data_IF_022457922633
#
_entry.id   IF_022457922633
#
_cell.length_a   1.000
_cell.length_b   1.000
_cell.length_c   1.000
_cell.angle_alpha   90.00
_cell.angle_beta   90.00
_cell.angle_gamma   90.00
#
_symmetry.space_group_name_H-M   'P 1'
#
loop_
_entity.id
_entity.type
_entity.pdbx_description
1 polymer ?
#
# COMPACT_ATOMS: atom_id res chain seq x y z
N UNK A 1 14.33 8.82 3.25
CA UNK A 1 14.91 10.37 3.70
C UNK A 1 13.41 10.93 4.10
N UNK A 2 13.53 11.63 4.95
CA UNK A 2 12.38 12.35 6.27
C UNK A 2 11.57 13.55 5.04
N UNK A 3 12.29 14.29 4.32
CA UNK A 3 12.47 15.49 3.77
C UNK A 3 11.79 14.85 2.30
N UNK A 4 10.89 15.34 1.32
CA UNK A 4 10.75 14.60 -0.10
C UNK A 4 11.49 15.66 -0.99
N UNK A 5 12.00 15.22 -1.83
CA UNK A 5 12.96 15.74 -2.88
C UNK A 5 11.86 16.69 -3.82
N UNK A 6 11.40 17.99 -4.10
CA UNK A 6 10.28 18.64 -4.86
C UNK A 6 10.21 18.35 -6.07
N UNK A 7 11.76 17.67 -6.53
CA UNK A 7 11.98 17.49 -7.85
C UNK A 7 11.40 15.82 -8.01
N UNK A 8 11.58 15.41 -7.08
CA UNK A 8 11.42 13.99 -7.43
C UNK A 8 9.81 13.43 -7.42
N UNK A 9 9.46 14.27 -6.42
CA UNK A 9 7.53 15.05 -6.36
C UNK A 9 7.23 14.79 -8.12
N UNK A 10 7.92 15.83 -8.56
CA UNK A 10 7.35 16.20 -10.21
C UNK A 10 7.54 15.18 -10.63
N UNK A 11 8.38 14.52 -11.09
CA UNK A 11 9.11 13.18 -11.92
C UNK A 11 8.14 11.90 -11.58
N UNK A 12 7.77 11.33 -10.59
CA UNK A 12 6.49 10.61 -9.80
C UNK A 12 5.55 11.19 -10.35
N UNK A 13 5.17 12.14 -10.40
CA UNK A 13 3.62 12.60 -11.46
C UNK A 13 3.85 12.65 -12.20
N UNK A 14 4.86 12.89 -13.12
CA UNK A 14 4.94 12.76 -14.31
C UNK A 14 4.76 11.18 -15.06
N UNK A 15 5.20 10.25 -13.83
CA UNK A 15 5.38 9.04 -14.23
C UNK A 15 4.23 7.54 -13.92
N UNK A 16 3.09 8.25 -12.81
CA UNK A 16 1.60 8.14 -12.02
C UNK A 16 1.19 9.32 -13.51
N UNK A 17 0.70 10.08 -14.10
CA UNK A 17 0.29 10.08 -15.27
C UNK A 17 0.17 9.64 -16.39
N UNK A 18 1.63 9.26 -16.48
CA UNK A 18 1.29 8.30 -17.91
C UNK A 18 1.00 6.83 -17.43
N UNK A 19 1.00 6.63 -16.15
CA UNK A 19 0.28 5.18 -16.31
C UNK A 19 -1.00 4.86 -16.16
N UNK A 20 -1.41 6.52 -15.62
CA UNK A 20 -2.96 6.61 -15.82
C UNK A 20 -3.42 7.25 -17.57
N UNK A 21 -2.51 6.99 -18.21
CA UNK A 21 -3.07 7.24 -19.74
C UNK A 21 -2.84 8.64 -20.26
N UNK A 22 -2.59 9.65 -19.48
CA UNK A 22 -2.19 11.13 -20.04
C UNK A 22 -1.10 11.13 -21.26
N UNK A 23 -0.87 12.02 -21.81
CA UNK A 23 -0.21 12.40 -22.91
C UNK A 23 0.71 13.73 -21.83
N UNK A 24 2.08 12.66 -21.54
CA UNK A 24 3.29 13.04 -20.74
C UNK A 24 4.78 13.25 -21.53
N UNK A 25 4.66 13.49 -22.83
CA UNK A 25 5.67 12.94 -24.12
C UNK A 25 6.48 14.24 -24.01
N UNK A 26 5.82 15.31 -23.45
CA UNK A 26 6.80 16.87 -23.60
C UNK A 26 7.57 17.39 -22.06
N UNK A 27 6.41 16.64 -21.20
CA UNK A 27 6.81 16.92 -19.89
C UNK A 27 8.01 16.87 -19.13
N UNK A 28 8.65 15.31 -19.69
CA UNK A 28 10.36 14.83 -19.29
C UNK A 28 10.82 16.41 -19.87
N UNK A 29 11.00 16.62 -21.34
CA UNK A 29 11.48 17.76 -21.43
C UNK A 29 11.80 19.30 -21.15
N UNK A 30 10.05 19.63 -20.84
CA UNK A 30 9.80 20.57 -20.01
C UNK A 30 10.17 20.76 -18.65
N UNK A 31 10.35 19.62 -17.71
CA UNK A 31 11.18 19.52 -16.63
C UNK A 31 12.26 19.49 -16.75
N UNK A 32 12.96 19.13 -17.41
CA UNK A 32 14.94 19.49 -17.90
C UNK A 32 14.84 20.24 -18.41
N UNK A 33 14.28 21.11 -19.74
CA UNK A 33 14.32 22.78 -19.55
C UNK A 33 14.13 23.70 -18.48
N UNK A 34 13.54 23.10 -17.43
CA UNK A 34 13.18 24.06 -16.39
C UNK A 34 14.33 24.08 -15.57
N UNK A 35 14.90 22.59 -15.50
CA UNK A 35 16.04 22.57 -13.89
C UNK A 35 17.49 23.05 -14.94
N UNK A 36 17.58 23.13 -16.25
CA UNK A 36 18.74 24.26 -16.49
C UNK A 36 18.66 25.02 -16.58
N UNK A 37 17.56 26.14 -16.65
CA UNK A 37 17.44 27.04 -16.79
C UNK A 37 17.22 28.68 -15.43
N UNK A 38 16.89 27.19 -14.29
CA UNK A 38 16.55 27.52 -13.01
C UNK A 38 18.07 27.35 -12.10
N UNK A 39 18.40 27.94 -10.95
CA UNK A 39 19.70 27.17 -10.35
C UNK A 39 19.11 26.65 -8.83
N UNK A 40 18.04 26.40 -8.79
CA UNK A 40 16.79 25.35 -7.80
C UNK A 40 15.76 25.22 -8.04
N UNK A 41 15.05 24.18 -7.59
CA UNK A 41 14.04 23.66 -7.21
C UNK A 41 13.44 23.67 -6.00
N UNK A 42 12.30 24.38 -5.41
CA UNK A 42 12.03 24.10 -4.48
C UNK A 42 10.27 23.87 -4.46
N UNK A 43 9.77 23.46 -3.36
CA UNK A 43 8.14 23.47 -3.32
C UNK A 43 7.51 24.01 -4.24
N UNK A 44 7.64 25.39 -4.34
CA UNK A 44 6.32 26.29 -4.97
C UNK A 44 6.97 26.35 -6.72
N UNK A 45 8.09 25.44 -6.86
CA UNK A 45 8.06 25.04 -8.80
C UNK A 45 7.32 23.91 -8.47
N UNK A 46 7.45 23.08 -7.42
CA UNK A 46 6.95 22.17 -7.54
C UNK A 46 5.45 22.42 -8.06
N UNK A 47 4.83 23.29 -7.04
CA UNK A 47 3.05 23.26 -6.95
C UNK A 47 2.72 24.16 -8.33
N UNK A 48 3.57 24.88 -9.23
CA UNK A 48 3.73 25.12 -10.39
C UNK A 48 3.22 23.93 -11.15
N UNK A 49 4.11 23.13 -11.72
CA UNK A 49 4.16 22.27 -12.30
C UNK A 49 2.67 21.22 -11.69
N UNK A 50 2.24 21.12 -10.48
CA UNK A 50 0.88 20.40 -10.37
C UNK A 50 -0.33 21.43 -10.33
N UNK A 51 -0.19 22.75 -10.91
CA UNK A 51 -1.04 23.36 -10.78
C UNK A 51 -1.77 24.10 -12.15
N UNK A 52 -0.45 24.29 -13.14
CA UNK A 52 -0.23 25.44 -14.07
C UNK A 52 0.70 24.26 -15.18
N UNK A 53 1.51 23.53 -15.17
CA UNK A 53 2.08 22.49 -16.12
C UNK A 53 1.35 21.43 -16.56
N UNK A 54 0.70 20.47 -15.16
CA UNK A 54 0.19 19.42 -15.40
C UNK A 54 -1.43 19.78 -16.10
N UNK A 55 -2.14 20.73 -15.86
CA UNK A 55 -3.19 21.32 -15.61
C UNK A 55 -3.68 20.66 -17.48
N UNK A 56 -4.95 20.19 -17.46
CA UNK A 56 -5.64 20.01 -18.74
C UNK A 56 -4.88 19.19 -19.76
N UNK A 57 -4.11 18.16 -18.96
CA UNK A 57 -3.09 17.21 -19.96
C UNK A 57 -4.18 16.33 -21.15
N UNK A 58 -3.86 16.17 -22.25
CA UNK A 58 -4.98 14.97 -22.68
C UNK A 58 -4.80 13.68 -22.09
N UNK A 59 -5.68 13.04 -22.52
CA UNK A 59 -5.34 11.20 -22.38
C UNK A 59 -4.97 11.13 -23.78
N UNK A 60 -3.96 10.03 -23.66
CA UNK A 60 -3.66 9.34 -25.00
C UNK A 60 -4.85 8.38 -25.52
N UNK A 61 -4.68 8.95 -26.85
CA UNK A 61 -5.61 8.09 -28.08
C UNK A 61 -5.49 6.30 -27.74
N UNK A 62 -6.42 5.59 -27.84
CA UNK A 62 -6.34 4.17 -27.73
C UNK A 62 -5.86 3.91 -26.13
N UNK A 63 -5.79 4.85 -24.89
CA UNK A 63 -6.14 4.16 -23.26
C UNK A 63 -7.33 3.68 -23.09
N UNK A 64 -6.87 2.09 -22.81
CA UNK A 64 -8.50 1.06 -22.93
C UNK A 64 -9.27 0.92 -21.41
N UNK A 65 -8.18 1.34 -20.39
CA UNK A 65 -8.67 1.05 -19.06
C UNK A 65 -9.91 2.22 -18.70
N UNK A 66 -10.53 1.58 -17.77
CA UNK A 66 -11.55 2.12 -16.87
C UNK A 66 -11.42 1.89 -15.59
N UNK A 67 -11.34 2.81 -14.93
CA UNK A 67 -10.63 2.65 -13.39
C UNK A 67 -11.04 3.44 -12.59
N UNK A 68 -12.53 3.41 -12.17
CA UNK A 68 -13.19 4.21 -11.81
C UNK A 68 -12.90 3.94 -9.81
N UNK A 69 -12.92 5.24 -9.31
CA UNK A 69 -12.64 5.38 -7.96
C UNK A 69 -13.88 5.91 -6.98
N UNK A 70 -14.65 5.82 -7.56
CA UNK A 70 -16.34 5.75 -6.82
C UNK A 70 -16.76 4.39 -6.72
N UNK A 71 -17.20 4.44 -5.26
CA UNK A 71 -17.46 2.82 -4.59
C UNK A 71 -19.26 2.21 -5.61
N UNK A 72 -19.55 3.15 -6.15
CA UNK A 72 -21.14 2.59 -6.95
C UNK A 72 -20.29 2.14 -8.21
N UNK A 73 -19.34 3.10 -8.67
CA UNK A 73 -18.82 2.42 -10.22
C UNK A 73 -17.72 1.56 -10.28
N UNK A 74 -17.11 1.04 -9.10
CA UNK A 74 -16.44 0.21 -8.96
C UNK A 74 -17.14 -1.50 -8.81
N UNK A 75 -18.21 -0.96 -7.88
CA UNK A 75 -19.05 -2.25 -7.76
C UNK A 75 -20.22 -3.02 -8.73
N UNK A 76 -20.42 -1.56 -9.93
CA UNK A 76 -21.22 -2.18 -11.14
C UNK A 76 -19.93 -2.49 -12.18
N UNK A 77 -18.56 -2.09 -12.23
CA UNK A 77 -17.61 -2.88 -13.51
C UNK A 77 -17.36 -3.90 -13.01
N UNK A 78 -17.13 -4.68 -11.31
CA UNK A 78 -17.03 -5.70 -10.48
C UNK A 78 -17.96 -6.76 -10.44
N UNK A 79 -17.51 -7.65 -10.57
CA UNK A 79 -18.46 -8.81 -10.28
C UNK A 79 -18.81 -9.58 -8.53
N UNK A 80 -19.03 -8.32 -8.08
CA UNK A 80 -19.26 -9.22 -6.53
C UNK A 80 -20.25 -9.87 -6.35
N UNK A 81 -20.24 -10.69 -4.96
CA UNK A 81 -20.95 -11.84 -4.49
C UNK A 81 -21.41 -11.61 -3.09
N UNK A 82 -22.88 -11.56 -2.63
CA UNK A 82 -23.37 -11.81 -1.28
C UNK A 82 -22.90 -13.20 -1.09
N UNK A 83 -22.21 -13.33 0.34
CA UNK A 83 -21.87 -14.51 1.17
C UNK A 83 -22.43 -14.66 2.00
N UNK A 84 -23.45 -15.87 2.12
CA UNK A 84 -24.05 -16.07 3.59
C UNK A 84 -22.83 -16.59 4.85
N UNK A 85 -23.82 -16.14 5.81
CA UNK A 85 -22.64 -16.34 7.17
C UNK A 85 -22.05 -17.36 6.97
N UNK A 86 -20.16 -18.00 7.08
CA UNK A 86 -20.60 -19.35 7.26
C UNK A 86 -20.55 -19.73 8.25
N UNK A 87 -20.98 -20.97 8.57
CA UNK A 87 -20.66 -22.00 10.11
C UNK A 87 -19.31 -22.27 9.97
N UNK A 88 -18.35 -21.57 11.16
CA UNK A 88 -16.84 -21.75 11.43
C UNK A 88 -17.17 -21.70 13.22
N UNK A 89 -16.09 -22.62 13.68
CA UNK A 89 -16.27 -22.91 15.31
C UNK A 89 -15.24 -21.67 16.08
N UNK A 90 -15.33 -21.39 17.32
CA UNK A 90 -14.74 -20.49 17.71
C UNK A 90 -13.23 -21.21 17.80
N UNK A 91 -13.38 -22.22 17.86
CA UNK A 91 -11.95 -23.03 17.99
C UNK A 91 -10.96 -22.54 16.49
N UNK A 92 -11.51 -23.01 15.18
CA UNK A 92 -11.04 -22.60 14.17
C UNK A 92 -11.14 -21.39 13.76
N UNK A 93 -12.13 -20.23 14.02
CA UNK A 93 -11.76 -19.21 13.84
C UNK A 93 -10.57 -18.72 14.56
N UNK A 94 -10.63 -18.91 15.71
CA UNK A 94 -8.94 -18.34 16.32
C UNK A 94 -7.77 -19.20 15.63
N UNK A 95 -8.11 -20.44 15.69
CA UNK A 95 -6.52 -20.67 15.02
C UNK A 95 -6.18 -20.45 13.69
N UNK A 96 -7.00 -20.25 12.85
CA UNK A 96 -7.11 -18.85 11.41
C UNK A 96 -6.71 -17.81 11.84
N UNK A 97 -7.16 -16.67 12.48
CA UNK A 97 -6.89 -15.61 12.83
C UNK A 97 -5.52 -15.50 13.35
N UNK A 98 -5.12 -16.68 14.23
CA UNK A 98 -3.94 -16.49 14.63
C UNK A 98 -3.03 -17.25 14.08
N UNK A 99 -3.42 -17.97 13.10
CA UNK A 99 -1.96 -18.31 11.88
C UNK A 99 -1.58 -16.87 10.98
N UNK A 100 -2.97 -16.00 10.47
CA UNK A 100 -2.93 -14.89 10.03
C UNK A 100 -2.18 -13.90 10.09
N UNK A 101 -2.17 -13.27 11.62
CA UNK A 101 -1.67 -12.73 12.46
C UNK A 101 0.24 -13.27 12.48
N UNK A 102 0.28 -14.49 13.07
CA UNK A 102 1.84 -15.00 12.60
C UNK A 102 2.36 -14.96 11.24
N UNK A 103 1.54 -15.29 10.52
CA UNK A 103 1.75 -15.25 8.82
C UNK A 103 2.15 -14.24 8.47
N UNK A 104 1.39 -12.78 8.61
CA UNK A 104 2.02 -10.96 8.48
C UNK A 104 3.42 -11.07 9.49
N UNK A 105 3.39 -11.54 10.86
CA UNK A 105 4.92 -10.87 11.19
C UNK A 105 5.93 -11.66 10.85
N UNK A 106 5.56 -13.11 10.51
CA UNK A 106 6.47 -13.91 9.83
C UNK A 106 7.03 -13.54 8.35
N UNK A 107 6.06 -12.97 7.13
CA UNK A 107 6.42 -12.45 6.23
C UNK A 107 6.84 -11.00 6.16
N UNK A 108 6.60 -10.28 6.65
CA UNK A 108 7.51 -8.87 7.05
C UNK A 108 8.79 -9.40 8.01
N UNK A 109 9.17 -10.42 8.62
CA UNK A 109 10.77 -9.93 8.76
C UNK A 109 11.07 -11.02 7.65
N UNK A 110 10.72 -11.52 7.34
CA UNK A 110 11.40 -12.13 6.08
C UNK A 110 12.16 -11.34 4.98
N UNK A 111 10.91 -10.50 4.76
CA UNK A 111 11.42 -9.35 3.74
C UNK A 111 12.28 -8.20 3.71
N UNK A 112 11.98 -7.92 5.25
CA UNK A 112 12.19 -6.74 5.99
C UNK A 112 14.12 -6.63 5.85
N UNK A 113 15.57 -7.96 5.47
CA UNK A 113 16.31 -7.50 5.20
C UNK A 113 16.93 -6.91 4.30
N UNK A 114 16.09 -7.06 3.07
CA UNK A 114 16.13 -7.05 1.43
C UNK A 114 15.11 -5.97 0.97
N UNK A 115 14.69 -5.63 1.54
CA UNK A 115 13.38 -4.94 1.14
C UNK A 115 14.33 -3.54 0.08
N UNK A 116 13.90 -3.72 -0.84
CA UNK A 116 14.31 -2.44 -2.29
C UNK A 116 15.50 -3.23 -2.62
N UNK A 117 15.54 -4.23 -2.67
CA UNK A 117 16.87 -5.26 -3.84
C UNK A 117 16.32 -6.12 -4.31
N UNK A 118 16.86 -5.22 -5.67
CA UNK A 118 16.73 -6.33 -6.94
C UNK A 118 17.03 -7.85 -6.89
N UNK A 119 16.34 -8.59 -7.40
CA UNK A 119 16.38 -10.28 -7.59
C UNK A 119 17.80 -10.78 -7.34
N UNK A 120 18.61 -10.15 -8.33
CA UNK A 120 20.14 -10.75 -8.52
C UNK A 120 20.71 -10.38 -7.42
N UNK A 121 20.87 -9.14 -6.49
CA UNK A 121 21.60 -8.98 -5.12
C UNK A 121 21.25 -9.98 -4.30
N UNK A 122 19.48 -10.31 -4.14
CA UNK A 122 19.58 -11.35 -3.05
C UNK A 122 19.88 -12.61 -3.52
N UNK A 123 20.32 -13.39 -4.80
CA UNK A 123 20.88 -14.24 -5.44
C UNK A 123 22.33 -14.68 -4.60
N UNK A 124 22.67 -12.66 -4.75
CA UNK A 124 24.57 -13.01 -4.69
C UNK A 124 24.81 -13.01 -3.39
N UNK A 125 23.72 -12.24 -2.30
CA UNK A 125 24.06 -12.72 -0.76
C UNK A 125 23.65 -14.13 -0.26
N UNK A 126 22.52 -14.83 -0.97
CA UNK A 126 22.48 -16.18 -0.55
C UNK A 126 23.90 -17.25 -0.86
N UNK A 127 24.12 -16.54 -2.17
CA UNK A 127 25.40 -17.38 -2.38
C UNK A 127 26.60 -17.27 -1.81
N UNK A 128 26.84 -15.34 -1.32
CA UNK A 128 27.81 -15.85 -0.04
C UNK A 128 27.33 -16.50 1.02
N UNK A 129 26.34 -16.39 1.59
CA UNK A 129 26.15 -17.47 2.64
C UNK A 129 25.63 -19.31 2.13
N UNK A 130 26.36 -19.47 0.84
CA UNK A 130 26.48 -20.92 0.54
C UNK A 130 25.32 -21.36 0.32
N UNK A 131 24.06 -20.60 0.54
CA UNK A 131 22.91 -20.80 -0.10
C UNK A 131 22.42 -20.95 -1.87
N UNK A 132 22.02 -21.70 -2.39
CA UNK A 132 21.12 -22.08 -3.50
C UNK A 132 20.14 -20.86 -3.49
N UNK A 133 18.83 -21.28 -2.68
CA UNK A 133 17.75 -20.46 -2.82
C UNK A 133 17.95 -20.36 -0.86
N UNK A 134 16.84 -19.52 -0.84
CA UNK A 134 16.23 -19.15 1.13
C UNK A 134 15.36 -20.11 1.05
N UNK A 135 15.73 -20.87 1.96
CA UNK A 135 14.96 -22.24 2.81
C UNK A 135 13.86 -21.51 4.66
N UNK A 136 14.64 -20.53 4.68
CA UNK A 136 13.94 -20.40 6.03
C UNK A 136 14.36 -18.35 5.90
N UNK A 137 14.36 -18.51 6.89
CA UNK A 137 14.87 -16.47 7.33
C UNK A 137 16.52 -16.28 6.51
N UNK A 138 16.29 -14.98 6.58
CA UNK A 138 18.06 -14.54 5.36
C UNK A 138 19.01 -15.26 6.37
N UNK A 139 19.92 -15.46 6.25
CA UNK A 139 21.29 -15.87 7.24
C UNK A 139 22.13 -14.97 7.61
N UNK A 140 22.61 -14.07 8.72
CA UNK A 140 23.83 -13.64 8.68
C UNK A 140 25.17 -13.95 8.75
N UNK A 141 25.41 -13.64 7.42
CA UNK A 141 27.06 -13.91 6.79
C UNK A 141 27.84 -13.01 7.51
N UNK A 142 27.78 -12.40 8.97
CA UNK A 142 28.85 -11.64 9.68
C UNK A 142 29.38 -10.11 9.05
N UNK A 143 30.32 -9.57 8.74
CA UNK A 143 31.10 -8.57 8.77
C UNK A 143 30.51 -8.22 7.20
N UNK A 144 30.21 -9.08 6.79
CA UNK A 144 29.62 -9.08 4.60
C UNK A 144 28.43 -8.79 4.58
N UNK A 145 27.44 -8.98 5.78
CA UNK A 145 25.94 -8.38 5.58
C UNK A 145 26.12 -6.65 5.73
N UNK A 146 27.14 -6.24 6.34
CA UNK A 146 27.14 -5.07 5.86
C UNK A 146 27.87 -4.17 4.85
N UNK A 147 28.63 -5.10 3.97
CA UNK A 147 28.76 -5.03 2.60
C UNK A 147 27.63 -5.12 1.67
N UNK A 148 26.82 -5.86 1.44
CA UNK A 148 25.47 -5.98 0.99
C UNK A 148 24.14 -4.64 1.83
N UNK A 149 24.91 -3.46 2.64
CA UNK A 149 23.92 -3.11 2.95
C UNK A 149 22.86 -3.19 3.80
N UNK A 150 23.00 -4.47 4.61
CA UNK A 150 21.75 -4.72 5.53
C UNK A 150 21.20 -3.98 6.82
N UNK A 151 20.12 -3.48 6.88
CA UNK A 151 19.98 -2.47 7.66
C UNK A 151 19.23 -3.23 9.14
N UNK A 152 18.21 -4.30 9.04
CA UNK A 152 17.65 -4.80 10.33
C UNK A 152 18.97 -6.29 10.47
N UNK A 153 19.72 -6.32 10.81
CA UNK A 153 20.26 -7.32 10.90
C UNK A 153 19.81 -8.24 11.89
N UNK A 154 18.76 -7.77 13.01
CA UNK A 154 18.05 -8.27 14.04
C UNK A 154 16.99 -9.24 13.27
N UNK A 155 16.49 -8.85 11.98
CA UNK A 155 15.75 -9.79 11.26
C UNK A 155 16.63 -11.27 10.49
N UNK A 156 17.29 -11.06 10.61
CA UNK A 156 18.08 -12.36 10.49
C UNK A 156 17.99 -13.95 11.16
N UNK A 157 18.20 -14.93 10.05
CA UNK A 157 18.22 -16.06 11.36
C UNK A 157 19.21 -16.07 12.12
N UNK A 158 19.14 -16.49 13.33
CA UNK A 158 19.83 -16.48 14.30
C UNK A 158 19.69 -15.20 15.14
N UNK A 159 19.69 -14.43 14.90
CA UNK A 159 19.38 -12.80 15.54
C UNK A 159 17.76 -12.65 15.57
N UNK A 160 17.00 -13.19 15.03
CA UNK A 160 15.44 -12.77 15.28
C UNK A 160 14.86 -13.61 16.69
N UNK A 161 14.24 -13.20 16.97
CA UNK A 161 13.60 -13.14 18.73
C UNK A 161 12.26 -12.13 18.81
N UNK A 162 11.83 -11.85 18.01
CA UNK A 162 10.89 -11.43 18.36
C UNK A 162 10.31 -10.26 16.57
N UNK A 163 9.09 -10.26 15.98
CA UNK A 163 8.78 -8.91 15.10
C UNK A 163 9.79 -7.37 15.86
N UNK A 164 10.28 -6.79 14.38
CA UNK A 164 10.55 -5.64 14.21
C UNK A 164 9.41 -4.74 14.27
N UNK A 165 9.32 -3.83 14.74
CA UNK A 165 8.54 -2.58 14.29
C UNK A 165 8.28 -2.59 12.61
N UNK A 166 7.52 -2.30 11.78
CA UNK A 166 6.96 -2.63 10.64
C UNK A 166 5.68 -1.83 10.30
N UNK A 167 5.66 -0.81 9.26
CA UNK A 167 4.32 -0.33 9.33
C UNK A 167 3.45 -1.38 8.84
N UNK A 168 3.54 -2.51 7.71
CA UNK A 168 3.05 -3.69 7.96
C UNK A 168 1.99 -3.88 8.69
N UNK A 169 2.59 -3.90 9.83
CA UNK A 169 2.46 -4.16 11.66
C UNK A 169 1.52 -3.28 12.42
N UNK A 170 2.01 -2.26 11.67
CA UNK A 170 1.11 -0.98 12.38
C UNK A 170 -0.58 -0.71 12.20
N UNK A 171 -0.18 -0.71 10.33
CA UNK A 171 -2.01 -0.89 10.30
C UNK A 171 -3.05 -1.68 10.63
N UNK A 172 -2.73 -2.95 10.46
CA UNK A 172 -3.75 -3.86 11.10
C UNK A 172 -4.21 -3.21 12.96
N UNK A 173 -3.06 -2.54 13.52
CA UNK A 173 -3.88 -2.04 14.72
C UNK A 173 -4.35 -0.82 14.92
N UNK A 174 -3.41 -0.11 13.99
CA UNK A 174 -4.55 1.51 13.45
C UNK A 174 -6.07 1.30 13.00
N UNK A 175 -6.16 0.34 12.21
CA UNK A 175 -7.46 0.38 12.05
C UNK A 175 -8.30 -0.93 12.17
N UNK A 176 -7.93 -1.45 13.72
CA UNK A 176 -8.52 -2.00 14.99
C UNK A 176 -8.91 -0.98 15.24
N UNK A 177 -8.63 0.13 15.42
CA UNK A 177 -8.96 1.31 16.40
C UNK A 177 -10.25 1.77 15.78
N UNK A 178 -9.74 2.34 14.34
CA UNK A 178 -10.70 2.99 13.53
C UNK A 178 -12.28 2.15 14.16
N UNK A 179 -11.98 1.08 13.91
CA UNK A 179 -13.57 -0.07 14.17
C UNK A 179 -13.97 0.21 15.14
N UNK A 180 -13.11 -0.11 16.31
CA UNK A 180 -13.36 -0.01 17.41
C UNK A 180 -13.78 1.21 18.00
N UNK A 181 -13.68 2.67 17.42
CA UNK A 181 -14.28 4.11 17.47
C UNK A 181 -15.26 4.38 16.79
N UNK A 182 -15.32 3.88 15.77
CA UNK A 182 -16.76 4.31 14.80
C UNK A 182 -17.24 2.42 14.32
N UNK A 183 -16.62 1.64 14.58
CA UNK A 183 -17.78 0.47 13.96
C UNK A 183 -17.47 0.28 12.26
N UNK A 184 -18.06 -0.50 11.81
CA UNK A 184 -17.78 -0.89 10.42
C UNK A 184 -18.85 -0.30 9.38
N UNK A 185 -19.07 0.77 9.89
CA UNK A 185 -19.65 2.10 8.91
C UNK A 185 -19.12 3.16 9.01
N UNK A 186 -17.83 3.09 9.31
CA UNK A 186 -16.81 4.13 9.29
C UNK A 186 -16.08 4.78 7.96
N UNK A 187 -16.04 6.24 7.52
CA UNK A 187 -15.68 6.77 6.73
C UNK A 187 -14.25 6.99 6.45
N UNK A 188 -13.46 7.42 5.84
CA UNK A 188 -12.27 7.83 5.05
C UNK A 188 -12.10 9.19 6.23
N UNK A 189 -12.57 10.22 6.33
CA UNK A 189 -12.63 10.73 7.50
C UNK A 189 -12.44 10.72 8.76
N UNK A 190 -12.94 9.71 9.17
CA UNK A 190 -12.27 8.69 10.54
C UNK A 190 -11.56 8.17 10.56
N UNK A 191 -10.92 7.30 9.65
CA UNK A 191 -9.51 6.84 9.18
C UNK A 191 -8.53 7.74 9.06
N UNK A 192 -8.45 9.15 8.85
CA UNK A 192 -7.91 10.45 8.72
C UNK A 192 -7.78 11.14 10.23
N UNK A 193 -9.11 10.86 10.85
CA UNK A 193 -8.87 11.41 12.37
C UNK A 193 -8.02 10.57 13.69
N UNK A 194 -8.43 9.02 13.07
CA UNK A 194 -7.21 8.18 13.78
C UNK A 194 -5.66 8.37 13.75
N UNK A 195 -5.70 8.30 11.96
CA UNK A 195 -4.01 8.73 12.03
C UNK A 195 -3.73 10.00 12.80
N UNK A 196 -4.59 11.28 12.68
CA UNK A 196 -3.96 12.51 13.70
C UNK A 196 -3.76 12.31 14.63
N UNK A 197 -4.22 11.49 15.46
CA UNK A 197 -4.05 11.39 16.58
C UNK A 197 -3.46 10.12 17.26
N UNK A 198 -2.95 9.24 16.55
CA UNK A 198 -2.28 8.18 16.67
C UNK A 198 -0.58 7.67 15.90
N UNK A 199 -0.79 8.29 14.78
CA UNK A 199 0.20 7.76 13.85
C UNK A 199 1.14 9.53 13.63
N UNK A 200 2.22 8.65 14.28
CA UNK A 200 3.45 9.82 14.02
C UNK A 200 3.96 10.05 12.09
N UNK A 201 3.82 11.29 11.96
CA UNK A 201 4.00 11.41 10.28
C UNK A 201 5.55 10.95 9.92
N UNK A 202 6.10 10.56 10.78
CA UNK A 202 7.20 10.13 10.10
C UNK A 202 7.54 8.55 10.43
N UNK A 203 6.49 7.87 10.36
CA UNK A 203 6.46 6.54 10.07
C UNK A 203 5.22 6.12 9.30
N UNK A 204 4.86 6.95 8.41
CA UNK A 204 3.88 6.43 7.55
C UNK A 204 4.94 6.91 6.46
N UNK A 205 4.62 6.68 4.90
CA UNK A 205 5.57 6.58 3.80
C UNK A 205 4.54 7.00 2.52
N UNK A 206 5.43 6.93 1.28
CA UNK A 206 4.51 7.78 -0.04
C UNK A 206 3.30 8.04 0.38
N UNK A 207 2.07 7.54 0.02
CA UNK A 207 1.00 7.97 -0.57
C UNK A 207 0.54 8.31 0.64
N UNK A 208 0.51 7.62 2.03
CA UNK A 208 -0.19 7.96 3.01
C UNK A 208 0.63 8.78 4.06
N UNK A 209 1.89 8.79 3.82
CA UNK A 209 2.88 10.63 4.09
C UNK A 209 2.22 11.35 3.18
N UNK A 210 1.88 11.66 2.07
CA UNK A 210 1.42 12.74 1.35
C UNK A 210 -0.05 12.99 2.03
N UNK A 211 -1.20 11.87 2.18
CA UNK A 211 -2.45 12.27 2.50
C UNK A 211 -2.16 12.63 4.20
N UNK A 212 -1.28 12.12 4.47
CA UNK A 212 -1.30 12.79 6.42
C UNK A 212 -0.62 14.55 6.22
N UNK A 213 0.22 14.58 5.21
CA UNK A 213 0.28 15.94 4.84
C UNK A 213 -0.85 16.82 4.75
N UNK A 214 -1.95 16.37 3.66
CA UNK A 214 -2.70 16.85 2.90
C UNK A 214 -3.96 16.96 3.98
N UNK A 215 -3.85 16.04 5.44
CA UNK A 215 -4.74 16.17 6.98
C UNK A 215 -4.22 16.98 7.50
N UNK A 216 -3.17 17.30 7.52
CA UNK A 216 -2.67 18.66 8.59
C UNK A 216 -2.87 19.87 7.53
N UNK A 217 -2.60 19.78 6.59
CA UNK A 217 -3.25 21.28 5.44
C UNK A 217 -4.38 21.98 5.45
N UNK A 218 -5.50 20.91 6.42
CA UNK A 218 -7.07 20.94 6.32
C UNK A 218 -7.37 20.49 5.43
N UNK A 219 -7.24 19.91 4.05
CA UNK A 219 -7.39 19.27 3.18
C UNK A 219 -8.45 17.70 4.05
N UNK A 220 -9.39 17.56 2.89
CA UNK A 220 -10.27 16.46 3.53
C UNK A 220 -10.44 15.15 2.44
N UNK A 221 -10.29 13.96 2.37
CA UNK A 221 -10.72 13.11 1.55
C UNK A 221 -12.45 13.84 0.50
N UNK A 222 -12.10 13.54 -0.81
CA UNK A 222 -11.06 12.48 -1.65
C UNK A 222 -9.54 13.34 -1.90
N UNK A 223 -9.58 14.54 -1.79
CA UNK A 223 -8.61 15.63 -2.22
C UNK A 223 -7.25 15.26 -1.47
N UNK A 224 -7.59 14.26 -0.50
CA UNK A 224 -6.40 14.04 0.76
C UNK A 224 -5.70 12.83 -0.20
N UNK A 225 -6.30 12.08 -0.89
CA UNK A 225 -5.70 11.31 -2.05
C UNK A 225 -4.90 11.58 -2.88
N UNK A 226 -5.07 13.03 -3.56
CA UNK A 226 -4.93 13.70 -4.82
C UNK A 226 -3.86 14.78 -5.02
N UNK A 227 -4.10 15.39 -3.38
CA UNK A 227 -3.14 16.90 -3.74
C UNK A 227 -1.97 16.56 -3.41
N UNK A 228 -0.83 16.84 -4.55
CA UNK A 228 0.19 16.75 -4.96
C UNK A 228 0.60 15.27 -4.15
N UNK A 229 0.22 14.44 -4.44
CA UNK A 229 0.26 12.76 -4.19
C UNK A 229 0.87 11.51 -5.63
N UNK A 230 1.83 11.63 -5.99
CA UNK A 230 2.14 10.78 -7.17
C UNK A 230 2.20 9.55 -6.92
N UNK A 231 1.94 8.79 -5.50
CA UNK A 231 1.89 7.64 -4.87
C UNK A 231 0.45 7.18 -5.01
N UNK A 232 -0.31 7.75 -5.26
CA UNK A 232 -2.14 7.64 -4.80
C UNK A 232 -2.63 6.20 -5.62
N UNK A 233 -1.63 5.36 -6.10
CA UNK A 233 -1.56 4.23 -6.88
C UNK A 233 -0.77 2.99 -6.55
N UNK A 234 0.02 3.34 -5.25
CA UNK A 234 1.08 2.41 -4.97
C UNK A 234 0.29 1.20 -3.64
N UNK A 235 1.34 0.36 -3.46
CA UNK A 235 0.96 -0.92 -2.79
C UNK A 235 0.40 -0.16 -1.88
N UNK A 236 0.64 1.16 -1.07
CA UNK A 236 0.55 1.38 0.54
C UNK A 236 -0.82 1.13 1.29
N UNK A 237 -1.99 1.24 0.34
CA UNK A 237 -3.32 0.89 0.65
C UNK A 237 -3.19 -0.50 1.22
N UNK A 238 -2.67 -1.83 0.15
CA UNK A 238 -2.99 -3.12 0.02
C UNK A 238 -2.58 -4.36 1.71
N UNK A 239 -1.59 -3.41 1.81
CA UNK A 239 -0.39 -4.06 2.71
C UNK A 239 -1.52 -3.56 4.18
N UNK A 240 -3.12 -2.63 4.34
CA UNK A 240 -3.26 -2.28 5.69
C UNK A 240 -4.66 -3.48 5.59
N UNK A 241 -5.06 -3.66 4.58
CA UNK A 241 -6.11 -4.41 3.82
C UNK A 241 -6.73 -6.19 4.83
N UNK A 242 -5.54 -6.46 5.99
CA UNK A 242 -5.63 -7.64 7.07
C UNK A 242 -6.81 -7.59 7.79
N UNK A 243 -7.03 -6.71 8.94
CA UNK A 243 -7.86 -6.34 9.71
C UNK A 243 -9.33 -6.67 9.25
N UNK A 244 -9.75 -6.13 8.07
CA UNK A 244 -11.15 -5.86 7.49
C UNK A 244 -11.34 -7.20 6.94
N UNK A 245 -10.02 -8.02 6.21
CA UNK A 245 -10.39 -9.29 6.26
C UNK A 245 -10.26 -10.24 6.94
N UNK A 246 -9.61 -9.98 8.20
CA UNK A 246 -9.86 -11.18 9.22
C UNK A 246 -11.15 -11.03 10.34
N UNK A 247 -11.71 -9.77 10.35
CA UNK A 247 -12.88 -9.28 10.89
C UNK A 247 -14.58 -10.08 10.31
N UNK A 248 -13.97 -10.60 8.83
CA UNK A 248 -15.05 -10.85 8.18
C UNK A 248 -15.24 -12.02 7.09
N UNK A 249 -14.61 -13.20 8.36
CA UNK A 249 -14.48 -14.04 8.02
C UNK A 249 -15.22 -14.92 7.15
N UNK A 250 -14.84 -15.24 5.53
CA UNK A 250 -15.83 -15.98 4.60
C UNK A 250 -17.41 -14.48 3.85
N UNK A 251 -16.94 -13.29 4.30
CA UNK A 251 -17.96 -12.35 3.61
C UNK A 251 -16.88 -11.37 2.86
N UNK A 252 -16.62 -12.06 2.11
CA UNK A 252 -15.32 -11.06 1.25
C UNK A 252 -16.17 -9.28 0.95
N UNK A 253 -17.37 -9.09 0.62
CA UNK A 253 -18.06 -7.96 0.18
C UNK A 253 -17.68 -7.12 0.86
N UNK A 254 -18.14 -7.67 2.25
CA UNK A 254 -18.30 -6.34 3.79
C UNK A 254 -16.43 -6.45 4.04
N UNK A 255 -15.23 -6.96 3.76
CA UNK A 255 -14.15 -7.24 3.59
C UNK A 255 -14.05 -6.30 3.14
N UNK A 256 -13.83 -5.74 1.36
CA UNK A 256 -13.52 -5.13 0.57
C UNK A 256 -14.11 -3.68 0.64
N UNK A 257 -15.78 -3.63 1.37
CA UNK A 257 -16.28 -2.18 1.95
C UNK A 257 -15.57 -1.33 2.60
N UNK A 258 -15.02 -2.12 3.67
CA UNK A 258 -14.14 -1.18 4.89
C UNK A 258 -12.56 -1.07 4.75
N UNK A 259 -12.25 -1.91 3.67
CA UNK A 259 -10.89 -1.57 3.03
C UNK A 259 -11.00 -0.47 1.78
N UNK A 260 -12.35 -0.41 1.16
CA UNK A 260 -12.78 1.19 -0.01
C UNK A 260 -12.61 1.93 1.17
N UNK A 261 -13.44 2.31 2.16
CA UNK A 261 -13.17 3.38 3.51
C UNK A 261 -11.83 3.77 3.22
N UNK A 262 -10.94 2.70 4.10
CA UNK A 262 -9.90 3.04 4.31
C UNK A 262 -9.23 3.27 3.20
N UNK A 263 -8.68 2.71 1.94
CA UNK A 263 -7.73 3.23 0.63
C UNK A 263 -8.01 4.77 0.18
N UNK A 264 -9.57 5.11 0.29
CA UNK A 264 -9.61 5.99 -0.23
C UNK A 264 -9.66 7.44 0.57
N UNK A 265 -9.09 7.42 1.62
CA UNK A 265 -8.08 8.18 2.29
C UNK A 265 -6.91 9.06 1.92
N UNK A 266 -6.13 7.83 1.18
CA UNK A 266 -4.91 8.24 0.39
C UNK A 266 -4.70 7.73 -0.56
N UNK A 267 -5.75 6.96 -1.01
CA UNK A 267 -5.52 6.04 -2.46
C UNK A 267 -6.32 6.72 -3.22
N UNK A 268 -6.70 6.45 -4.91
CA UNK A 268 -7.62 6.41 -5.85
C UNK A 268 -6.94 4.72 -7.07
N UNK A 269 -8.16 4.51 -7.76
CA UNK A 269 -7.97 3.79 -8.55
C UNK A 269 -7.24 2.38 -7.91
N UNK A 270 -5.98 2.00 -8.26
CA UNK A 270 -5.57 0.70 -8.23
C UNK A 270 -5.01 0.32 -7.08
N UNK A 271 -5.03 1.65 -6.46
CA UNK A 271 -4.27 1.56 -4.75
C UNK A 271 -5.31 1.36 -3.49
N UNK A 272 -6.97 1.79 -4.48
CA UNK A 272 -8.06 1.42 -3.61
C UNK A 272 -8.50 0.11 -3.87
N UNK A 273 -8.34 -0.54 -5.35
CA UNK A 273 -8.24 -2.26 -5.50
C UNK A 273 -7.04 -2.41 -4.91
N UNK A 274 -6.26 -2.29 -4.53
CA UNK A 274 -5.04 -3.65 -4.27
C UNK A 274 -6.02 -3.84 -2.31
N UNK A 275 -6.13 -2.88 -1.71
CA UNK A 275 -6.63 -2.95 -0.52
C UNK A 275 -8.05 -3.87 -0.71
N UNK A 276 -8.65 -2.98 -1.29
CA UNK A 276 -9.99 -4.42 -1.71
C UNK A 276 -9.90 -5.64 -1.85
N UNK A 277 -9.23 -5.76 -3.09
CA UNK A 277 -8.81 -7.47 -3.16
C UNK A 277 -7.91 -8.28 -2.47
N UNK A 278 -6.88 -7.73 -1.56
CA UNK A 278 -6.46 -8.06 -0.56
C UNK A 278 -7.52 -8.62 1.06
N UNK A 279 -8.53 -7.91 1.19
CA UNK A 279 -9.29 -7.78 2.08
C UNK A 279 -9.80 -9.05 1.90
N UNK A 280 -10.87 -8.59 0.49
CA UNK A 280 -11.48 -10.15 0.03
C UNK A 280 -10.83 -11.32 0.00
N UNK A 281 -9.41 -11.07 -0.28
CA UNK A 281 -8.79 -12.62 -0.26
C UNK A 281 -8.73 -12.62 1.27
N UNK A 282 -7.99 -12.20 2.10
CA UNK A 282 -7.79 -12.41 3.45
C UNK A 282 -9.37 -13.01 4.31
N UNK A 283 -10.29 -12.49 3.73
CA UNK A 283 -11.91 -13.12 4.37
C UNK A 283 -12.19 -14.24 3.51
N UNK A 284 -11.96 -14.47 2.03
CA UNK A 284 -12.24 -16.24 1.47
C UNK A 284 -11.31 -17.04 1.94
N UNK A 285 -9.76 -16.79 2.45
CA UNK A 285 -9.04 -17.58 3.00
C UNK A 285 -9.44 -18.55 4.32
N UNK A 286 -10.51 -18.02 5.03
CA UNK A 286 -11.33 -18.61 5.85
C UNK A 286 -11.84 -20.19 5.45
N UNK A 287 -12.50 -20.01 4.11
CA UNK A 287 -13.47 -20.82 3.83
C UNK A 287 -13.11 -21.54 2.45
N UNK A 288 -12.48 -20.73 1.50
CA UNK A 288 -11.42 -21.29 0.66
C UNK A 288 -10.33 -22.77 0.93
N UNK A 289 -10.37 -23.07 -0.32
CA UNK A 289 -9.81 -24.55 -0.06
C UNK A 289 -8.10 -24.61 -0.90
N UNK A 290 -7.81 -23.73 -1.35
CA UNK A 290 -6.89 -23.57 -1.89
C UNK A 290 -6.58 -21.83 -2.64
N UNK A 291 -4.73 -21.70 -2.40
CA UNK A 291 -4.67 -20.65 -2.88
C UNK A 291 -5.26 -20.24 -4.24
N UNK A 292 -5.43 -20.61 -5.22
CA UNK A 292 -5.98 -20.50 -6.82
C UNK A 292 -7.70 -19.80 -6.30
N UNK A 293 -7.94 -20.42 -5.06
CA UNK A 293 -9.40 -20.13 -4.74
C UNK A 293 -9.74 -18.97 -4.23
N UNK A 294 -8.83 -18.52 -3.57
CA UNK A 294 -8.89 -17.25 -2.68
C UNK A 294 -8.61 -16.43 -3.70
N UNK A 295 -7.11 -16.16 -4.69
CA UNK A 295 -7.23 -15.28 -5.64
C UNK A 295 -8.75 -15.03 -6.75
N UNK A 296 -9.08 -16.21 -7.15
CA UNK A 296 -10.07 -16.25 -7.77
C UNK A 296 -11.13 -15.16 -6.92
N UNK A 297 -11.13 -15.67 -5.67
CA UNK A 297 -12.55 -14.51 -4.96
C UNK A 297 -12.04 -13.76 -4.65
N UNK A 298 -11.26 -13.19 -4.62
CA UNK A 298 -10.22 -11.66 -4.04
C UNK A 298 -11.07 -10.93 -5.57
N UNK A 299 -10.63 -11.49 -6.66
CA UNK A 299 -10.75 -10.62 -8.33
C UNK A 299 -12.04 -10.35 -8.44
N UNK A 300 -12.90 -11.10 -7.64
CA UNK A 300 -14.55 -10.54 -8.12
C UNK A 300 -14.61 -9.28 -7.47
N UNK A 301 -13.92 -8.58 -6.60
CA UNK A 301 -14.11 -7.10 -5.58
C UNK A 301 -13.22 -5.83 -6.13
N UNK A 302 -12.92 -6.16 -7.37
CA UNK A 302 -12.07 -5.07 -8.53
C UNK A 302 -12.33 -4.98 -9.69
#
# INVERSE_FOLDING_TARGET
>A
MIFEDPRILVKDEIQQLAEEGYDVSELRETLNRYLIMNRGFDIDDARYFFYEVFKNLPKKDGYHYHEPSEWDEIVAESSFAIHEKPEITQEELFDRLYGALLGRAAGCMLGKPVEGWTREKILEYLAEAGEERLEYYFPDIGAKASEFGIRFREALRGNLNRAIRDDDLDYPIINLKVLEQYGSNFTPENVGHVWLENLPFGQVYTAERAAYRNLVMGLRPPLTATHMNPYREFIGAQIRADIFGWISPGIPERAAKMAYNDAALSHVKNGIYGEMFVAAMLSAAFVCRTPKDVVLEGLRYV
#
